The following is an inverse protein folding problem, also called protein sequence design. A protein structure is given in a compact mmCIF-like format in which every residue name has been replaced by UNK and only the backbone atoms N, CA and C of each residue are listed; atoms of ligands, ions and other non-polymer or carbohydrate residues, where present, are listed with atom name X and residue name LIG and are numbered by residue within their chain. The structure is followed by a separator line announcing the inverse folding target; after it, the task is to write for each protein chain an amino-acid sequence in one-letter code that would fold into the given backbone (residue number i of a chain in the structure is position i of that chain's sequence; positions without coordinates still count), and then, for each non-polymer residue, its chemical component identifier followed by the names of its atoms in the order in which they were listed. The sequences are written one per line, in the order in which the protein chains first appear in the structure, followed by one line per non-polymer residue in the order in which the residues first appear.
data_IF_147603834935
#
_entry.id   IF_147603834935
#
_cell.length_a   1.000
_cell.length_b   1.000
_cell.length_c   1.000
_cell.angle_alpha   90.00
_cell.angle_beta   90.00
_cell.angle_gamma   90.00
#
_symmetry.space_group_name_H-M   'P 1'
#
loop_
_entity.id
_entity.type
_entity.pdbx_description
1 polymer ?
#
# COMPACT_ATOMS: atom_id res chain seq x y z
N UNK A 1 -16.51 -9.99 -4.43
CA UNK A 1 -15.40 -10.45 -3.51
C UNK A 1 -14.78 -11.55 -2.94
N UNK A 2 -15.49 -12.47 -2.45
CA UNK A 2 -15.31 -14.11 -2.38
C UNK A 2 -14.56 -14.59 -3.16
N UNK A 3 -14.73 -14.38 -4.40
CA UNK A 3 -14.32 -15.09 -5.94
C UNK A 3 -12.59 -14.32 -6.29
N UNK A 4 -12.83 -13.41 -5.71
CA UNK A 4 -11.64 -12.55 -5.83
C UNK A 4 -10.39 -12.76 -5.03
N UNK A 5 -10.78 -13.19 -3.30
CA UNK A 5 -10.46 -14.01 -2.25
C UNK A 5 -10.30 -15.45 -2.49
N UNK A 6 -11.14 -16.03 -3.25
CA UNK A 6 -10.42 -17.53 -3.77
C UNK A 6 -9.33 -17.53 -4.75
N UNK A 7 -9.64 -16.26 -5.56
CA UNK A 7 -8.40 -16.59 -6.50
C UNK A 7 -7.42 -16.35 -6.34
N UNK A 8 -7.21 -15.11 -5.31
CA UNK A 8 -5.78 -15.18 -4.71
C UNK A 8 -5.36 -15.91 -3.94
N UNK A 9 -6.30 -16.80 -2.95
CA UNK A 9 -5.69 -17.71 -2.37
C UNK A 9 -5.04 -18.87 -3.25
N UNK A 10 -5.44 -19.39 -4.16
CA UNK A 10 -5.20 -20.15 -5.09
C UNK A 10 -4.10 -19.35 -5.83
N UNK A 11 -3.88 -18.79 -6.35
CA UNK A 11 -2.35 -17.86 -6.46
C UNK A 11 -1.16 -17.83 -5.08
N UNK A 12 -1.39 -17.93 -3.86
CA UNK A 12 -0.64 -18.14 -3.21
C UNK A 12 -0.36 -19.43 -3.16
N UNK A 13 -1.03 -20.40 -2.84
CA UNK A 13 -1.04 -21.91 -2.90
C UNK A 13 -0.30 -22.44 -4.33
N UNK A 14 -0.16 -21.45 -5.44
CA UNK A 14 0.51 -22.25 -6.60
C UNK A 14 2.10 -21.39 -6.95
N UNK A 15 2.27 -20.10 -6.00
CA UNK A 15 3.10 -19.61 -5.79
C UNK A 15 4.00 -20.37 -4.67
N UNK A 16 2.95 -20.69 -3.86
CA UNK A 16 3.84 -21.43 -2.60
C UNK A 16 4.99 -23.26 -3.49
N UNK A 17 4.03 -23.57 -4.25
CA UNK A 17 3.96 -24.95 -5.20
C UNK A 17 5.32 -24.65 -6.04
N UNK A 18 5.34 -23.77 -6.72
CA UNK A 18 5.97 -23.10 -7.44
C UNK A 18 7.38 -22.85 -7.22
N UNK A 19 7.56 -21.91 -5.87
CA UNK A 19 8.95 -22.05 -4.97
C UNK A 19 9.57 -23.54 -4.64
N UNK A 20 8.72 -23.87 -3.80
CA UNK A 20 9.29 -25.45 -3.90
C UNK A 20 9.97 -26.22 -4.50
N UNK A 21 8.88 -26.12 -6.13
CA UNK A 21 9.78 -26.96 -7.28
C UNK A 21 10.85 -26.06 -7.60
N UNK A 22 11.49 -25.12 -7.54
CA UNK A 22 12.41 -24.33 -7.82
C UNK A 22 13.27 -24.09 -6.57
N UNK A 23 13.10 -25.20 -5.85
CA UNK A 23 14.19 -25.09 -4.38
C UNK A 23 14.19 -23.52 -3.71
N UNK A 24 13.26 -22.64 -3.56
CA UNK A 24 13.09 -20.91 -3.29
C UNK A 24 12.83 -21.00 -2.17
N UNK A 25 13.15 -20.30 -1.23
CA UNK A 25 12.48 -20.26 0.33
C UNK A 25 12.17 -18.63 0.40
N UNK A 26 11.03 -18.80 -0.30
CA UNK A 26 10.23 -17.07 -0.32
C UNK A 26 8.73 -17.17 0.89
N UNK A 27 8.75 -18.50 1.63
CA UNK A 27 7.97 -18.34 2.81
C UNK A 27 8.42 -18.91 4.11
N UNK A 28 8.25 -17.77 5.04
CA UNK A 28 8.95 -18.33 6.55
C UNK A 28 6.89 -18.66 6.92
N UNK A 29 6.87 -19.75 8.08
CA UNK A 29 5.69 -20.31 8.77
C UNK A 29 4.98 -19.14 9.63
N UNK A 30 5.75 -18.32 10.58
CA UNK A 30 5.58 -17.04 11.22
C UNK A 30 5.36 -16.24 11.21
N UNK A 31 6.06 -15.60 9.44
CA UNK A 31 5.92 -14.41 8.95
C UNK A 31 4.37 -14.93 8.14
N UNK A 32 4.46 -15.67 7.72
CA UNK A 32 2.74 -15.86 6.68
C UNK A 32 1.75 -15.91 7.57
N UNK A 33 2.06 -16.23 8.90
CA UNK A 33 0.37 -16.79 9.92
C UNK A 33 0.69 -15.12 10.33
N UNK A 34 1.99 -14.45 10.86
CA UNK A 34 1.63 -12.72 10.96
C UNK A 34 0.61 -12.18 9.85
N UNK A 35 1.19 -11.93 8.59
CA UNK A 35 0.50 -11.88 7.08
C UNK A 35 -1.03 -12.01 7.50
N UNK A 36 -1.62 -12.79 7.65
CA UNK A 36 -2.75 -13.45 7.97
C UNK A 36 -3.46 -13.04 8.96
N UNK A 37 -2.83 -13.36 10.37
CA UNK A 37 -3.61 -12.95 11.42
C UNK A 37 -4.05 -11.30 11.33
N UNK A 38 -2.93 -10.11 10.44
CA UNK A 38 -3.02 -8.82 10.76
C UNK A 38 -4.05 -8.91 9.01
N UNK A 39 -4.22 -9.46 8.19
CA UNK A 39 -5.01 -9.59 7.33
C UNK A 39 -6.88 -9.54 7.59
N UNK A 40 -6.99 -10.89 8.56
CA UNK A 40 -7.94 -10.88 9.29
C UNK A 40 -8.50 -9.52 9.96
N UNK A 41 -7.89 -9.16 10.96
CA UNK A 41 -7.68 -8.16 11.86
C UNK A 41 -8.40 -6.78 10.83
N UNK A 42 -7.36 -6.46 9.91
CA UNK A 42 -7.69 -5.33 8.86
C UNK A 42 -9.33 -5.67 8.14
N UNK A 43 -9.79 -6.60 8.10
CA UNK A 43 -11.31 -7.17 7.82
C UNK A 43 -12.06 -6.84 8.36
N UNK A 44 -11.90 -7.18 10.23
CA UNK A 44 -12.82 -7.12 10.74
C UNK A 44 -13.30 -5.45 10.84
N UNK A 45 -11.89 -4.45 11.30
CA UNK A 45 -12.35 -2.83 11.21
C UNK A 45 -12.95 -2.30 9.27
N UNK A 46 -12.05 -3.51 7.96
CA UNK A 46 -12.44 -2.88 6.87
C UNK A 46 -13.76 -2.13 6.48
N UNK A 47 -14.88 -3.42 7.45
CA UNK A 47 -16.46 -2.87 7.23
C UNK A 47 -17.07 -1.97 7.86
N UNK A 48 -16.62 -0.79 8.87
CA UNK A 48 -16.79 -0.14 9.80
C UNK A 48 -15.76 1.15 9.13
N UNK A 49 -14.51 1.25 8.74
CA UNK A 49 -13.80 1.94 7.64
C UNK A 49 -14.12 2.38 6.74
N UNK A 50 -15.12 1.13 5.80
CA UNK A 50 -15.77 1.73 4.65
C UNK A 50 -16.95 1.99 4.34
N UNK A 51 -17.94 2.06 5.67
CA UNK A 51 -18.91 2.59 5.87
C UNK A 51 -18.60 4.16 6.19
N UNK A 52 -17.35 4.03 7.21
CA UNK A 52 -16.53 5.79 7.70
C UNK A 52 -16.35 6.42 6.55
N UNK A 53 -15.04 5.98 5.24
CA UNK A 53 -15.00 6.54 4.16
C UNK A 53 -16.75 6.49 3.61
N UNK A 54 -17.78 5.68 2.95
CA UNK A 54 -18.39 6.24 2.13
C UNK A 54 -19.38 7.34 2.72
N UNK A 55 -19.43 7.49 3.75
CA UNK A 55 -19.90 8.73 4.85
C UNK A 55 -19.35 10.12 4.53
N UNK A 56 -18.02 10.29 4.49
CA UNK A 56 -17.38 11.16 4.35
C UNK A 56 -17.10 12.01 3.17
N UNK A 57 -17.03 10.91 1.79
CA UNK A 57 -16.90 11.07 0.25
C UNK A 57 -18.81 11.86 0.59
N UNK A 58 -19.72 10.81 0.68
CA UNK A 58 -21.07 11.44 0.66
C UNK A 58 -21.04 13.26 1.24
N UNK A 59 -20.87 13.34 2.11
CA UNK A 59 -20.85 14.37 2.69
C UNK A 59 -19.88 15.40 1.96
N UNK A 60 -18.72 15.14 1.78
CA UNK A 60 -17.58 15.99 0.98
C UNK A 60 -18.31 16.51 -0.50
N UNK A 61 -18.95 15.30 -1.54
CA UNK A 61 -20.17 15.38 -2.48
C UNK A 61 -21.07 16.47 -2.54
N UNK A 62 -21.56 16.72 -1.37
CA UNK A 62 -22.94 17.73 -1.23
C UNK A 62 -22.26 19.21 -1.61
N UNK A 63 -20.93 19.44 -1.59
CA UNK A 63 -20.35 20.87 -1.83
C UNK A 63 -20.16 21.29 -3.09
N UNK A 64 -20.39 19.83 -3.73
CA UNK A 64 -20.36 19.98 -5.18
C UNK A 64 -21.47 20.23 -6.20
N UNK A 65 -21.91 20.90 -6.88
CA UNK A 65 -23.09 21.19 -7.85
C UNK A 65 -22.20 20.28 -9.08
N UNK A 66 -21.31 19.86 -10.04
CA UNK A 66 -21.26 19.06 -10.71
C UNK A 66 -21.27 18.17 -10.75
N UNK A 67 -21.13 16.54 -11.81
CA UNK A 67 -20.65 15.25 -11.34
C UNK A 67 -19.99 15.14 -12.56
N UNK A 68 -19.10 14.16 -12.50
CA UNK A 68 -18.37 13.58 -14.07
C UNK A 68 -19.46 12.28 -14.17
N UNK A 69 -19.93 11.89 -15.17
CA UNK A 69 -21.02 10.84 -15.27
C UNK A 69 -20.35 10.25 -16.91
N UNK A 70 -20.74 8.90 -17.12
CA UNK A 70 -20.93 8.38 -18.27
C UNK A 70 -19.61 7.57 -18.13
N UNK A 71 -18.88 7.20 -19.20
CA UNK A 71 -17.83 6.48 -19.47
C UNK A 71 -16.59 7.15 -19.43
N UNK A 72 -16.50 8.65 -19.81
CA UNK A 72 -15.47 9.65 -19.74
C UNK A 72 -15.47 9.99 -18.80
N UNK A 73 -16.30 10.10 -17.17
CA UNK A 73 -16.48 10.48 -16.22
C UNK A 73 -15.69 9.06 -15.57
N UNK A 74 -16.15 7.87 -15.62
CA UNK A 74 -15.61 6.68 -14.89
C UNK A 74 -14.21 6.64 -15.43
N UNK A 75 -13.72 6.80 -16.58
CA UNK A 75 -12.16 7.01 -16.75
C UNK A 75 -11.29 7.95 -15.89
N UNK A 76 -11.94 9.27 -16.17
CA UNK A 76 -11.07 10.50 -15.31
C UNK A 76 -11.34 10.44 -13.60
N UNK A 77 -12.74 9.21 -13.35
CA UNK A 77 -12.83 8.81 -11.40
C UNK A 77 -11.33 7.93 -11.58
N UNK A 78 -10.90 7.21 -12.55
CA UNK A 78 -9.98 6.49 -11.86
C UNK A 78 -8.68 6.44 -12.28
N UNK A 79 -8.66 7.74 -12.93
CA UNK A 79 -7.21 8.15 -13.16
C UNK A 79 -7.08 9.26 -11.87
N UNK A 80 -8.09 10.19 -11.78
CA UNK A 80 -8.14 10.52 -10.30
C UNK A 80 -7.36 9.67 -8.48
N UNK A 81 -8.30 8.79 -8.55
CA UNK A 81 -7.91 8.04 -7.73
C UNK A 81 -6.98 7.16 -7.89
N UNK A 82 -6.06 7.11 -8.65
CA UNK A 82 -4.85 6.40 -8.96
C UNK A 82 -3.91 7.32 -8.50
N UNK A 83 -4.48 8.63 -9.41
CA UNK A 83 -2.92 9.74 -8.42
C UNK A 83 -3.44 10.36 -7.29
N UNK A 84 -4.35 9.77 -6.86
CA UNK A 84 -4.70 10.25 -5.45
C UNK A 84 -3.85 9.02 -4.26
N UNK A 85 -3.75 8.05 -4.83
CA UNK A 85 -3.14 6.35 -4.27
C UNK A 85 -2.16 6.95 -4.40
N UNK A 86 -1.24 7.25 -5.31
CA UNK A 86 0.37 7.94 -5.85
C UNK A 86 0.68 8.78 -4.56
N UNK A 87 -0.16 10.06 -4.15
CA UNK A 87 -0.27 11.01 -3.48
C UNK A 87 -0.29 11.02 -1.86
N UNK A 88 -1.03 9.78 -1.46
CA UNK A 88 -1.44 9.19 -0.43
C UNK A 88 0.21 8.13 -0.46
N UNK A 89 0.40 7.48 -0.55
CA UNK A 89 1.62 6.41 -0.49
C UNK A 89 3.20 7.09 -0.55
N UNK A 90 2.99 8.32 -1.32
CA UNK A 90 4.14 9.35 -1.09
C UNK A 90 4.20 9.64 0.57
N UNK A 91 2.94 10.68 0.43
CA UNK A 91 2.60 11.09 2.25
C UNK A 91 2.99 9.91 3.20
N UNK A 92 3.13 8.67 2.85
CA UNK A 92 3.00 7.97 4.26
C UNK A 92 4.83 7.25 4.10
N UNK A 93 5.52 7.14 2.95
CA UNK A 93 6.41 6.91 2.82
C UNK A 93 7.78 8.26 3.24
N UNK A 94 6.76 9.35 3.39
CA UNK A 94 7.73 10.47 3.97
C UNK A 94 7.19 10.45 5.54
N UNK A 95 8.50 11.75 6.38
CA UNK A 95 8.78 11.30 7.46
C UNK A 95 7.38 12.47 8.29
N UNK A 96 6.34 12.10 7.88
CA UNK A 96 5.41 12.62 8.51
C UNK A 96 4.47 11.58 9.68
N UNK A 97 3.73 12.43 10.57
CA UNK A 97 3.13 11.42 11.11
C UNK A 97 1.53 10.15 10.46
N UNK A 98 1.42 10.10 8.87
CA UNK A 98 1.00 9.39 8.69
C UNK A 98 2.18 7.61 7.85
N UNK A 99 3.61 8.18 8.04
CA UNK A 99 4.44 6.89 8.28
C UNK A 99 3.92 5.90 8.67
N UNK A 100 4.02 5.39 10.22
CA UNK A 100 3.52 4.63 10.72
C UNK A 100 2.24 3.60 10.32
N UNK A 101 1.02 4.19 9.42
CA UNK A 101 0.53 3.36 8.98
C UNK A 101 0.26 3.03 7.92
N UNK A 102 1.51 3.18 7.21
CA UNK A 102 1.96 1.81 6.32
C UNK A 102 3.13 1.28 6.26
N UNK A 103 3.94 1.45 7.43
CA UNK A 103 5.66 1.21 7.99
C UNK A 103 5.40 0.00 8.51
N UNK A 104 4.35 -0.62 8.89
CA UNK A 104 3.82 -2.10 9.15
C UNK A 104 3.97 -2.90 8.36
N UNK A 105 3.43 -2.31 7.05
CA UNK A 105 3.41 -3.15 5.62
C UNK A 105 5.07 -3.66 4.83
N UNK A 106 5.47 -2.71 5.52
CA UNK A 106 7.52 -3.28 4.86
C UNK A 106 8.50 -3.59 5.96
N UNK A 107 7.54 -4.31 6.58
CA UNK A 107 8.44 -4.45 8.23
C UNK A 107 8.70 -6.68 8.06
N UNK A 108 8.03 -7.04 6.79
CA UNK A 108 8.01 -8.06 6.52
C UNK A 108 9.64 -8.31 5.62
N UNK A 109 10.37 -9.62 6.49
CA UNK A 109 11.74 -9.79 5.77
C UNK A 109 11.36 -11.06 4.44
N UNK A 110 9.98 -11.37 4.53
CA UNK A 110 9.66 -12.24 3.12
C UNK A 110 9.19 -11.81 2.38
N UNK A 111 9.06 -11.89 1.02
CA UNK A 111 8.31 -11.14 0.20
C UNK A 111 8.04 -12.11 -1.01
N UNK A 112 6.49 -12.27 -0.74
CA UNK A 112 5.62 -13.26 -1.39
C UNK A 112 4.30 -12.61 -1.37
N UNK A 113 3.27 -13.58 -2.41
CA UNK A 113 1.81 -12.76 -2.08
C UNK A 113 1.10 -12.72 -0.73
N UNK A 114 1.63 -13.18 0.14
CA UNK A 114 0.85 -13.33 1.77
C UNK A 114 1.54 -11.72 2.15
N UNK A 115 2.59 -10.89 1.98
CA UNK A 115 3.04 -10.28 2.19
C UNK A 115 2.10 -8.45 2.17
N UNK A 116 1.20 -8.60 0.72
CA UNK A 116 0.18 -7.96 0.86
C UNK A 116 -1.03 -7.76 1.34
N UNK A 117 -1.12 -8.76 2.31
CA UNK A 117 -1.75 -9.02 3.49
C UNK A 117 -1.15 -8.35 4.82
N UNK A 118 0.00 -7.81 5.10
CA UNK A 118 0.03 -7.44 5.75
C UNK A 118 -0.40 -6.10 6.17
N UNK A 119 -1.18 -5.29 6.99
CA UNK A 119 -1.47 -4.00 6.57
C UNK A 119 -2.04 -3.36 8.19
N UNK A 120 -2.13 -2.02 8.32
CA UNK A 120 -2.48 -1.52 9.68
C UNK A 120 -4.19 -1.74 9.79
N UNK A 121 -4.64 -1.72 11.01
CA UNK A 121 -6.26 -2.07 11.11
C UNK A 121 -6.73 -0.71 11.34
N UNK A 122 -5.65 0.21 11.07
CA UNK A 122 -6.23 2.05 11.05
C UNK A 122 -5.85 2.38 9.96
N UNK A 123 -5.72 2.19 9.06
CA UNK A 123 -5.70 2.50 7.92
C UNK A 123 -6.81 2.58 6.76
N UNK A 124 -8.11 1.67 7.02
CA UNK A 124 -9.48 2.13 6.71
C UNK A 124 -9.50 2.94 7.19
N UNK A 125 -9.64 3.84 7.98
CA UNK A 125 -9.87 4.83 8.74
C UNK A 125 -9.77 6.51 8.36
N UNK A 126 -7.99 6.19 7.76
CA UNK A 126 -6.93 6.86 7.37
C UNK A 126 -7.48 7.40 6.05
N UNK A 127 -7.79 6.34 5.16
CA UNK A 127 -8.30 6.66 3.66
C UNK A 127 -8.81 7.41 3.41
N UNK A 128 -10.10 7.81 3.68
CA UNK A 128 -11.14 9.00 3.78
C UNK A 128 -10.60 10.20 3.53
N UNK A 129 -9.75 10.26 4.29
CA UNK A 129 -8.81 11.89 4.61
C UNK A 129 -8.03 12.04 2.87
N UNK A 130 -7.58 11.09 2.59
CA UNK A 130 -6.92 11.03 0.97
C UNK A 130 -7.77 11.46 -0.71
N UNK A 131 -8.99 10.72 0.05
CA UNK A 131 -9.86 10.30 -1.06
C UNK A 131 -10.94 11.37 -1.07
N UNK A 132 -11.34 12.03 -0.21
CA UNK A 132 -12.00 13.20 -0.32
C UNK A 132 -11.91 14.50 -1.16
N UNK A 133 -10.49 14.77 -1.72
CA UNK A 133 -10.47 15.91 -2.84
C UNK A 133 -11.10 15.13 -4.23
N UNK A 134 -11.13 14.21 -4.23
CA UNK A 134 -11.94 13.58 -5.16
C UNK A 134 -13.23 14.27 -5.77
N UNK A 135 -13.75 14.48 -4.49
CA UNK A 135 -15.62 14.80 -4.42
C UNK A 135 -15.26 16.64 -5.06
N UNK A 136 -14.32 17.05 -4.96
CA UNK A 136 -14.07 18.41 -5.20
C UNK A 136 -13.93 18.65 -7.05
N UNK A 137 -13.41 17.80 -7.19
CA UNK A 137 -13.06 17.00 -8.56
C UNK A 137 -14.66 16.35 -9.33
N UNK A 138 -16.03 16.70 -8.29
CA UNK A 138 -17.19 15.84 -9.06
C UNK A 138 -16.93 14.56 -9.30
N UNK A 139 -16.24 13.38 -8.63
CA UNK A 139 -16.12 12.39 -8.51
C UNK A 139 -17.50 12.06 -7.70
N UNK A 140 -18.20 10.91 -8.54
CA UNK A 140 -19.36 9.89 -7.45
C UNK A 140 -18.99 9.14 -6.27
N UNK A 141 -19.09 9.19 -5.25
CA UNK A 141 -18.61 8.93 -3.98
C UNK A 141 -18.57 6.86 -3.95
N UNK A 142 -19.49 6.31 -4.93
CA UNK A 142 -19.53 4.91 -5.28
C UNK A 142 -18.35 4.75 -6.07
N UNK A 143 -18.23 5.57 -7.34
CA UNK A 143 -17.27 5.38 -7.94
C UNK A 143 -15.83 5.48 -8.12
N UNK A 144 -15.99 6.27 -6.62
CA UNK A 144 -14.65 6.36 -6.14
C UNK A 144 -14.16 5.02 -4.94
N UNK A 145 -14.92 4.83 -4.58
CA UNK A 145 -14.98 3.40 -3.77
C UNK A 145 -15.05 2.20 -4.62
N UNK A 146 -15.15 2.07 -5.73
CA UNK A 146 -15.43 0.93 -6.76
C UNK A 146 -13.63 0.99 -7.22
N UNK A 147 -13.27 2.42 -8.03
CA UNK A 147 -11.69 2.68 -8.01
C UNK A 147 -10.85 1.97 -7.37
N UNK A 148 -10.95 2.77 -6.35
CA UNK A 148 -9.98 2.47 -5.12
C UNK A 148 -9.97 1.04 -4.44
N UNK A 149 -10.89 -0.05 -4.63
CA UNK A 149 -11.15 -1.13 -4.99
C UNK A 149 -9.91 -2.17 -5.88
N UNK A 150 -10.47 -1.68 -6.72
CA UNK A 150 -9.82 -1.82 -8.13
C UNK A 150 -8.60 -1.39 -8.14
N UNK A 151 -7.92 -0.56 -7.52
CA UNK A 151 -6.19 -0.27 -7.28
C UNK A 151 -5.86 -1.64 -6.30
N UNK A 152 -6.75 -2.01 -5.37
CA UNK A 152 -6.14 -2.80 -3.93
C UNK A 152 -6.21 -4.18 -4.65
N UNK A 153 -7.42 -4.89 -5.20
CA UNK A 153 -7.10 -5.92 -5.59
C UNK A 153 -5.79 -6.80 -7.12
N UNK A 154 -5.40 -5.38 -7.86
CA UNK A 154 -4.51 -4.91 -8.13
C UNK A 154 -3.48 -5.18 -7.44
N UNK A 155 -3.11 -4.81 -6.14
CA UNK A 155 -1.87 -4.55 -5.51
C UNK A 155 -1.64 -5.57 -5.19
N UNK A 156 -2.79 -6.67 -4.72
CA UNK A 156 -2.97 -8.05 -4.02
C UNK A 156 -1.89 -8.69 -4.96
N UNK A 157 -2.13 -8.35 -6.14
CA UNK A 157 -1.10 -10.10 -7.13
C UNK A 157 0.42 -8.95 -7.68
N UNK A 158 0.51 -8.33 -7.13
CA UNK A 158 2.31 -7.34 -7.09
C UNK A 158 3.50 -8.02 -6.22
N UNK A 159 3.01 -8.64 -4.95
CA UNK A 159 3.94 -9.18 -3.86
C UNK A 159 4.79 -10.40 -4.72
N UNK A 160 4.96 -10.50 -5.56
CA UNK A 160 5.87 -12.01 -6.02
C UNK A 160 7.34 -11.32 -6.53
N UNK A 161 8.30 -12.82 -6.21
CA UNK A 161 9.35 -12.68 -6.59
C UNK A 161 9.77 -13.71 -7.62
N UNK A 162 8.53 -14.02 -7.78
CA UNK A 162 8.44 -15.56 -9.39
C UNK A 162 7.91 -14.45 -10.64
N UNK A 163 7.58 -13.64 -11.03
CA UNK A 163 7.00 -12.70 -11.95
C UNK A 163 8.64 -11.93 -12.42
N UNK A 164 9.34 -12.04 -13.42
CA UNK A 164 10.67 -11.33 -14.05
C UNK A 164 10.02 -10.10 -14.39
N UNK A 165 10.73 -8.90 -14.53
CA UNK A 165 10.36 -7.75 -15.52
C UNK A 165 9.61 -7.83 -16.17
N UNK A 166 8.58 -7.14 -16.59
CA UNK A 166 8.42 -6.84 -18.19
C UNK A 166 8.48 -5.97 -19.17
N UNK A 167 9.36 -6.21 -19.78
CA UNK A 167 10.16 -4.80 -20.81
C UNK A 167 9.13 -3.93 -20.87
N UNK A 168 7.63 -4.52 -21.60
CA UNK A 168 6.86 -3.21 -22.16
C UNK A 168 6.17 -2.69 -21.40
N UNK A 169 6.19 -3.00 -20.31
CA UNK A 169 5.34 -2.65 -18.88
C UNK A 169 6.07 -1.57 -17.94
N UNK A 170 7.08 -2.00 -17.86
CA UNK A 170 7.59 -1.36 -16.97
C UNK A 170 7.82 0.27 -17.21
N UNK A 171 7.53 0.75 -15.82
CA UNK A 171 7.78 2.54 -15.72
C UNK A 171 6.32 3.02 -16.43
N UNK A 172 5.20 2.25 -16.98
CA UNK A 172 4.14 2.69 -17.39
C UNK A 172 3.16 2.15 -16.43
N UNK A 173 2.85 1.08 -15.94
CA UNK A 173 1.46 0.14 -15.20
C UNK A 173 2.74 -0.57 -13.60
N UNK A 174 2.36 -0.56 -12.14
CA UNK A 174 3.15 -1.09 -11.63
C UNK A 174 3.10 -2.67 -11.93
N UNK A 175 4.20 -3.06 -12.12
CA UNK A 175 4.76 -4.44 -12.36
C UNK A 175 5.28 -5.12 -10.57
N UNK A 176 5.28 -6.19 -10.84
CA UNK A 176 6.23 -7.09 -9.42
C UNK A 176 7.12 -6.43 -9.50
N UNK A 177 8.06 -6.42 -10.76
CA UNK A 177 9.44 -6.10 -10.47
C UNK A 177 8.98 -4.50 -10.37
N UNK A 178 8.59 -3.51 -10.49
CA UNK A 178 8.54 -2.42 -9.96
C UNK A 178 8.39 -2.30 -8.28
N UNK A 179 7.85 -3.59 -7.98
CA UNK A 179 6.71 -3.00 -6.57
C UNK A 179 7.83 -3.55 -5.66
N UNK A 180 8.67 -4.98 -6.36
CA UNK A 180 9.89 -5.43 -5.33
C UNK A 180 10.77 -4.18 -5.24
N UNK A 181 11.14 -3.36 -6.27
CA UNK A 181 12.11 -1.87 -5.56
C UNK A 181 11.29 -1.58 -4.33
N UNK A 182 10.08 -0.75 -4.73
CA UNK A 182 9.38 -0.35 -3.44
C UNK A 182 9.50 -0.80 -2.24
N UNK A 183 10.12 -2.19 -2.16
CA UNK A 183 9.67 -2.84 -0.80
C UNK A 183 10.65 -3.53 -0.57
N UNK A 184 12.04 -2.06 -0.98
CA UNK A 184 13.82 -2.81 -0.89
C UNK A 184 13.86 -2.11 0.29
N UNK A 185 14.57 -2.34 1.29
CA UNK A 185 14.94 -1.34 2.51
C UNK A 185 16.06 -0.09 2.81
N UNK A 186 16.35 0.13 1.35
CA UNK A 186 16.91 1.29 1.20
C UNK A 186 15.85 2.22 0.55
N UNK A 187 16.26 3.56 1.24
CA UNK A 187 15.28 4.91 1.53
C UNK A 187 15.53 4.95 -0.37
N UNK A 188 15.95 5.08 -1.00
CA UNK A 188 15.65 5.03 -2.75
C UNK A 188 14.91 3.85 -3.76
N UNK A 189 14.57 3.22 -2.52
CA UNK A 189 13.80 1.92 -3.27
C UNK A 189 12.25 2.46 -2.44
N UNK A 190 12.30 2.25 -1.15
CA UNK A 190 11.18 2.55 -0.54
C UNK A 190 10.20 4.11 -0.75
N UNK A 191 11.03 4.92 -1.28
CA UNK A 191 10.81 6.06 -1.64
C UNK A 191 10.77 5.80 -3.21
N UNK A 192 10.35 5.05 -3.74
CA UNK A 192 9.94 4.79 -5.60
C UNK A 192 8.85 4.11 -5.37
N UNK A 193 8.46 4.08 -6.93
CA UNK A 193 7.34 3.62 -7.59
C UNK A 193 6.64 3.19 -7.06
N UNK A 194 5.75 4.46 -6.60
CA UNK A 194 4.54 4.65 -5.05
C UNK A 194 3.02 4.61 -5.88
N UNK A 195 3.19 4.49 -7.30
CA UNK A 195 1.93 4.44 -8.01
C UNK A 195 0.96 2.91 -7.86
N UNK A 196 -0.16 2.73 -7.89
CA UNK A 196 -1.28 2.17 -7.31
C UNK A 196 -1.52 1.09 -8.64
N UNK A 197 -1.67 1.51 -9.98
CA UNK A 197 -1.77 0.68 -11.12
C UNK A 197 -0.52 1.57 -11.60
N UNK A 198 -0.98 2.92 -12.20
CA UNK A 198 -0.33 3.56 -13.01
C UNK A 198 1.05 3.82 -12.53
N UNK A 199 2.17 3.75 -13.26
CA UNK A 199 3.61 4.63 -12.94
C UNK A 199 4.09 5.51 -13.55
N UNK A 200 3.02 5.80 -14.54
CA UNK A 200 2.86 7.46 -15.34
C UNK A 200 3.55 8.35 -13.77
N UNK A 201 2.53 8.96 -12.74
CA UNK A 201 3.00 9.83 -11.38
C UNK A 201 4.44 9.41 -11.49
N UNK A 202 5.12 8.29 -11.20
CA UNK A 202 6.37 7.91 -10.81
C UNK A 202 7.14 8.69 -11.59
N UNK A 203 6.82 8.53 -12.85
CA UNK A 203 7.59 8.88 -14.18
C UNK A 203 7.65 10.67 -14.01
N UNK A 204 6.83 11.23 -13.90
CA UNK A 204 6.24 12.47 -14.05
C UNK A 204 7.19 13.30 -12.51
N UNK A 205 6.31 12.65 -11.95
CA UNK A 205 7.67 13.17 -10.33
C UNK A 205 8.65 13.30 -9.72
N UNK A 206 9.14 11.89 -10.59
CA UNK A 206 11.09 11.43 -10.51
C UNK A 206 11.04 10.11 -9.58
N UNK A 207 9.79 9.49 -9.15
CA UNK A 207 10.00 8.70 -8.34
C UNK A 207 10.39 7.15 -8.72
N UNK A 208 10.27 7.04 -10.26
CA UNK A 208 10.31 5.71 -11.19
C UNK A 208 11.89 5.45 -10.90
N UNK A 209 11.77 4.16 -10.40
CA UNK A 209 13.27 3.20 -10.24
C UNK A 209 12.87 1.86 -10.87
N UNK A 210 14.31 1.46 -11.90
CA UNK A 210 14.26 -0.03 -12.61
C UNK A 210 14.29 -0.84 -11.14
N UNK A 211 14.13 -2.50 -11.41
CA UNK A 211 14.83 -3.19 -10.44
C UNK A 211 16.17 -3.37 -10.74
N UNK A 212 16.97 -3.60 -9.87
CA UNK A 212 18.13 -4.02 -10.14
C UNK A 212 17.96 -5.11 -8.98
N UNK A 213 19.68 -5.92 -9.24
CA UNK A 213 19.62 -7.17 -8.60
C UNK A 213 20.14 -6.93 -6.82
N UNK A 214 20.03 -5.99 -5.88
CA UNK A 214 20.59 -5.75 -4.72
C UNK A 214 19.17 -5.52 -4.01
N UNK A 215 18.07 -6.14 -3.84
CA UNK A 215 17.11 -6.61 -3.00
C UNK A 215 17.08 -6.83 -2.21
N UNK A 216 16.94 -6.19 -1.04
CA UNK A 216 16.84 -6.84 0.52
C UNK A 216 15.46 -6.37 1.26
N UNK A 217 14.72 -7.27 1.72
CA UNK A 217 13.13 -6.65 2.39
C UNK A 217 13.42 -6.67 3.39
N UNK A 218 12.28 -6.04 3.81
CA UNK A 218 12.23 -5.55 5.70
C UNK A 218 12.51 -4.02 5.74
N UNK A 219 12.25 -3.67 7.03
CA UNK A 219 12.85 -2.45 7.27
C UNK A 219 14.19 -2.20 7.95
N UNK A 220 15.04 -1.46 7.48
CA UNK A 220 16.55 -1.32 8.26
C UNK A 220 16.64 -0.65 9.12
N UNK A 221 17.62 -1.74 10.23
CA UNK A 221 17.15 -1.58 11.81
C UNK A 221 16.20 -1.72 12.57
N UNK A 222 14.99 -2.60 12.38
CA UNK A 222 13.54 -2.91 12.73
C UNK A 222 13.73 -4.41 12.47
N UNK A 223 13.43 -5.21 13.96
CA UNK A 223 12.85 -6.58 14.10
C UNK A 223 11.70 -6.92 13.10
N UNK A 224 10.79 -7.64 12.65
CA UNK A 224 9.80 -7.68 12.83
C UNK A 224 9.05 -8.32 13.89
N UNK A 225 7.95 -7.68 14.35
CA UNK A 225 7.44 -7.88 15.78
C UNK A 225 6.85 -9.61 15.72
N UNK A 226 6.85 -10.20 16.74
CA UNK A 226 5.79 -11.38 16.62
C UNK A 226 4.65 -11.11 17.45
N UNK A 227 4.52 -10.34 18.39
CA UNK A 227 3.34 -10.08 18.99
C UNK A 227 2.66 -8.81 17.50
N UNK A 228 1.64 -9.39 17.33
CA UNK A 228 0.69 -8.44 15.99
C UNK A 228 -0.14 -7.61 16.89
N UNK A 229 -0.59 -7.57 18.48
CA UNK A 229 -1.00 -6.17 18.76
C UNK A 229 0.30 -5.05 18.50
N UNK A 230 1.17 -5.82 19.27
CA UNK A 230 2.75 -4.61 19.18
C UNK A 230 2.58 -4.30 17.79
N UNK A 231 2.83 -5.29 17.18
CA UNK A 231 3.18 -4.73 15.78
C UNK A 231 2.63 -3.78 14.84
N UNK A 232 1.09 -3.54 15.42
CA UNK A 232 0.06 -2.64 14.99
C UNK A 232 0.15 -1.25 15.98
N UNK A 233 1.38 -1.17 16.58
CA UNK A 233 1.50 0.14 17.49
C UNK A 233 2.66 0.41 17.54
N UNK A 234 3.94 -0.32 17.66
CA UNK A 234 4.79 -0.16 17.26
C UNK A 234 6.20 0.99 16.61
N UNK A 235 5.18 0.94 15.06
CA UNK A 235 5.90 2.25 14.52
C UNK A 235 5.22 3.42 14.45
N UNK A 236 3.98 3.40 15.41
CA UNK A 236 4.13 4.90 15.85
C UNK A 236 4.22 5.26 17.16
N UNK A 237 4.89 4.54 18.21
CA UNK A 237 5.71 4.41 19.42
C UNK A 237 7.34 5.11 18.71
N UNK A 238 7.84 4.37 17.73
CA UNK A 238 8.96 4.52 17.13
C UNK A 238 8.77 5.73 16.65
N UNK A 239 8.22 6.21 15.75
CA UNK A 239 7.36 7.85 15.24
C UNK A 239 7.82 8.83 16.29
N UNK A 240 6.95 8.65 17.06
CA UNK A 240 6.69 9.09 18.65
C UNK A 240 8.32 9.59 19.08
N UNK A 241 8.97 8.30 19.20
CA UNK A 241 10.46 8.81 20.34
C UNK A 241 11.32 9.98 18.73
N UNK A 242 10.89 9.46 17.58
CA UNK A 242 11.99 10.06 16.57
C UNK A 242 11.65 11.31 16.69
N UNK A 243 10.44 12.21 16.67
CA UNK A 243 10.20 13.29 16.74
C UNK A 243 10.48 13.88 18.37
N UNK A 244 10.34 13.28 19.52
CA UNK A 244 10.77 13.99 20.62
C UNK A 244 12.58 13.83 20.31
N UNK A 245 12.93 13.24 20.14
CA UNK A 245 14.85 12.83 19.86
C UNK A 245 15.02 14.47 18.91
N UNK A 246 14.27 14.81 18.00
CA UNK A 246 14.39 15.29 17.18
C UNK A 246 14.24 17.11 17.52
N UNK A 247 13.32 16.84 18.98
CA UNK A 247 12.54 18.39 19.66
C UNK A 247 13.68 18.82 20.07
N UNK A 248 14.25 17.35 21.02
CA UNK A 248 15.39 17.81 22.23
C UNK A 248 16.90 17.93 21.69
N UNK A 249 17.11 17.24 20.39
CA UNK A 249 18.68 17.83 19.78
C UNK A 249 18.55 19.71 19.09
N UNK A 250 17.13 19.98 18.47
CA UNK A 250 16.90 21.40 18.61
C UNK A 250 17.22 22.43 19.22
N UNK A 251 16.88 21.91 20.67
CA UNK A 251 16.66 22.52 22.06
C UNK A 251 18.10 23.14 22.79
N UNK A 252 18.85 22.16 22.43
CA UNK A 252 20.12 22.04 22.42
C UNK A 252 21.40 22.84 21.79
N UNK A 253 20.56 23.82 21.12
CA UNK A 253 21.78 24.22 20.22
C UNK A 253 21.68 25.80 20.15
N UNK A 254 20.99 26.32 21.14
CA UNK A 254 20.55 27.78 21.53
C UNK A 254 21.32 28.04 22.72
#
# INVERSE_FOLDING_TARGET
MPFVLLIFAVSICLEMLVAMLLNRKLYDFDDTLHNLVMFFANRMMGGLGGAFMFAMLAAAAQFVPWKLSGTVGGILTFLIVDLLYYLQHRVFHSDTIFAPFHEVHHTSEQYNLTTTLRASVFLPFVNPLFYAPAMLLGCDPPAVIVCFALIQIYQLFLHTQLVPPIALLEGIINTPSAHRVHHGNKRSQYESNLGGVLLVWDRLLGTYRRETDDLIFGMKGVKPEKNYFVAQVSPFVVYAKRILKRINSGIGQH
#
